data_IF_368217536605
#
_entry.id   IF_368217536605
#
_cell.length_a   1.000
_cell.length_b   1.000
_cell.length_c   1.000
_cell.angle_alpha   90.00
_cell.angle_beta   90.00
_cell.angle_gamma   90.00
#
_symmetry.space_group_name_H-M   'P 1'
#
loop_
_entity.id
_entity.type
_entity.pdbx_description
1 polymer ?
#
# COMPACT_ATOMS: atom_id res chain seq x y z
N UNK A 1 -21.98 3.03 14.15
CA UNK A 1 -21.16 3.45 13.42
C UNK A 1 -19.66 3.40 12.92
N UNK A 2 -18.92 3.46 14.42
CA UNK A 2 -17.71 3.36 14.79
C UNK A 2 -17.14 1.86 13.97
N UNK A 3 -18.10 0.85 14.19
CA UNK A 3 -17.51 -0.62 13.98
C UNK A 3 -17.37 -0.29 12.23
N UNK A 4 -18.02 0.29 11.49
CA UNK A 4 -17.58 0.14 10.38
C UNK A 4 -16.32 1.12 9.63
N UNK A 5 -16.11 1.85 10.56
CA UNK A 5 -14.89 3.07 9.99
C UNK A 5 -14.25 2.26 10.54
N UNK A 6 -14.19 1.04 11.41
CA UNK A 6 -12.63 0.60 11.98
C UNK A 6 -12.72 -0.58 11.06
N UNK A 7 -13.48 -1.15 10.06
CA UNK A 7 -13.19 -2.51 9.11
C UNK A 7 -12.65 -1.75 7.75
N UNK A 8 -13.34 -0.02 7.52
CA UNK A 8 -12.89 0.66 6.41
C UNK A 8 -10.90 0.43 7.00
N UNK A 9 -10.79 0.99 7.59
CA UNK A 9 -9.53 1.65 7.74
C UNK A 9 -8.29 -0.15 8.25
N UNK A 10 -8.76 -1.38 8.27
CA UNK A 10 -8.49 -2.65 8.19
C UNK A 10 -8.35 -3.04 7.29
N UNK A 11 -9.60 -3.03 6.07
CA UNK A 11 -9.20 -3.22 4.87
C UNK A 11 -8.28 -2.18 4.09
N UNK A 12 -8.41 -0.35 4.63
CA UNK A 12 -7.17 0.26 4.16
C UNK A 12 -5.98 -0.58 3.86
N UNK A 13 -5.59 -0.62 5.81
CA UNK A 13 -4.30 -1.56 6.12
C UNK A 13 -3.86 -2.63 5.01
N UNK A 14 -4.93 -3.63 5.18
CA UNK A 14 -5.06 -4.52 4.28
C UNK A 14 -4.29 -4.35 2.67
N UNK A 15 -4.99 -4.02 2.48
CA UNK A 15 -4.88 -3.54 0.77
C UNK A 15 -3.44 -2.61 0.44
N UNK A 16 -2.96 -2.29 1.85
CA UNK A 16 -1.38 -1.29 1.58
C UNK A 16 -0.38 -2.40 1.26
N UNK A 17 -0.80 -3.59 2.26
CA UNK A 17 -0.03 -4.31 3.07
C UNK A 17 0.14 -5.36 1.36
N UNK A 18 -1.00 -5.36 1.26
CA UNK A 18 -1.21 -6.72 -0.14
C UNK A 18 0.13 -5.51 -1.25
N UNK A 19 -0.46 -4.38 -1.48
CA UNK A 19 0.42 -3.82 -2.65
C UNK A 19 1.63 -3.98 -2.38
N UNK A 20 2.19 -3.72 -1.26
CA UNK A 20 3.72 -3.77 -1.13
C UNK A 20 4.18 -4.83 -1.02
N UNK A 21 3.57 -5.86 -0.82
CA UNK A 21 3.87 -7.53 -1.15
C UNK A 21 4.48 -8.07 -2.27
N UNK A 22 2.54 -7.63 -2.99
CA UNK A 22 3.30 -8.02 -4.18
C UNK A 22 4.18 -7.17 -5.02
N UNK A 23 4.41 -5.72 -4.69
CA UNK A 23 5.26 -4.97 -5.84
C UNK A 23 6.85 -5.54 -4.98
N UNK A 24 6.91 -5.81 -3.75
CA UNK A 24 8.29 -6.49 -3.44
C UNK A 24 8.35 -8.10 -4.03
N UNK A 25 7.73 -8.49 -4.16
CA UNK A 25 7.96 -9.76 -4.90
C UNK A 25 8.13 -10.25 -6.62
N UNK A 26 7.41 -8.74 -6.84
CA UNK A 26 7.39 -8.85 -8.48
C UNK A 26 9.29 -8.25 -8.27
N UNK A 27 9.56 -7.00 -7.25
CA UNK A 27 10.64 -6.39 -7.19
C UNK A 27 11.85 -7.09 -7.20
N UNK A 28 11.85 -8.42 -6.69
CA UNK A 28 12.51 -9.72 -6.40
C UNK A 28 13.18 -10.26 -7.53
N UNK A 29 12.64 -10.08 -8.72
CA UNK A 29 13.25 -10.43 -10.44
C UNK A 29 14.07 -9.53 -10.43
N UNK A 30 14.08 -8.39 -10.08
CA UNK A 30 14.69 -7.29 -11.35
C UNK A 30 15.91 -7.09 -10.02
N UNK A 31 15.78 -6.48 -8.88
CA UNK A 31 16.79 -6.48 -7.61
C UNK A 31 15.99 -6.86 -6.04
N UNK A 32 17.02 -7.50 -5.63
CA UNK A 32 16.57 -8.17 -4.60
C UNK A 32 17.04 -7.24 -2.98
N UNK A 33 17.67 -6.32 -3.37
CA UNK A 33 17.89 -5.14 -1.91
C UNK A 33 16.29 -4.23 -2.05
N UNK A 34 16.26 -3.60 -3.44
CA UNK A 34 14.72 -2.92 -3.74
C UNK A 34 13.92 -3.52 -3.17
N UNK A 35 13.90 -4.96 -3.59
CA UNK A 35 12.65 -5.60 -3.18
C UNK A 35 12.59 -6.04 -1.45
N UNK A 36 14.03 -5.77 -0.74
CA UNK A 36 13.92 -5.78 0.88
C UNK A 36 13.34 -4.47 1.34
N UNK A 37 13.72 -3.59 0.38
CA UNK A 37 13.55 -2.00 1.18
C UNK A 37 12.02 -1.68 0.77
N UNK A 38 11.24 -2.62 -0.10
CA UNK A 38 9.29 -2.83 -0.43
C UNK A 38 8.90 -2.95 0.86
N UNK A 39 9.62 -4.07 1.70
CA UNK A 39 8.78 -4.52 2.92
C UNK A 39 9.33 -3.67 4.08
N UNK A 40 10.57 -3.33 3.98
CA UNK A 40 10.94 -2.37 5.51
C UNK A 40 10.29 -1.17 5.13
N UNK A 41 10.38 -0.63 4.00
CA UNK A 41 9.74 0.72 3.95
C UNK A 41 8.43 1.34 3.36
N UNK A 42 7.41 1.71 4.12
CA UNK A 42 6.19 2.00 3.53
C UNK A 42 6.61 3.03 2.39
N UNK A 43 5.71 2.73 1.31
CA UNK A 43 5.71 3.61 -0.04
C UNK A 43 7.06 3.57 -0.61
N UNK A 44 8.69 3.01 -0.23
CA UNK A 44 9.63 2.69 -0.98
C UNK A 44 9.13 2.36 -2.31
N UNK A 45 8.19 1.62 -2.53
CA UNK A 45 7.62 0.61 -4.24
C UNK A 45 7.63 2.08 -4.75
N UNK A 46 6.94 3.90 -4.15
CA UNK A 46 6.71 4.88 -5.14
C UNK A 46 8.30 5.34 -6.05
N UNK A 47 9.31 4.63 -5.26
CA UNK A 47 10.68 4.90 -6.08
C UNK A 47 11.33 3.86 -6.89
N UNK A 48 10.30 2.82 -6.65
CA UNK A 48 10.71 1.97 -8.34
C UNK A 48 9.62 1.77 -8.97
N UNK A 49 8.76 2.23 -8.87
CA UNK A 49 7.24 2.80 -9.81
C UNK A 49 8.14 3.08 -11.26
N UNK A 50 8.74 4.55 -11.04
CA UNK A 50 8.44 5.41 -12.26
C UNK A 50 10.27 4.66 -13.10
N UNK A 51 10.39 3.07 -12.84
CA UNK A 51 11.00 2.09 -13.98
C UNK A 51 10.41 1.01 -14.75
N UNK A 52 8.77 1.36 -13.93
CA UNK A 52 8.03 -0.22 -15.05
C UNK A 52 6.82 0.23 -14.57
N UNK A 53 6.07 0.09 -16.23
CA UNK A 53 4.53 0.40 -15.95
C UNK A 53 3.75 -0.79 -15.15
N UNK A 54 4.47 -1.93 -14.89
CA UNK A 54 3.72 -2.93 -14.24
C UNK A 54 3.21 -3.02 -12.44
N UNK A 55 4.00 -1.41 -12.51
CA UNK A 55 3.55 -1.76 -10.62
C UNK A 55 2.53 -0.13 -11.07
N UNK A 56 1.83 -0.03 -11.18
CA UNK A 56 0.84 0.87 -11.31
C UNK A 56 -0.34 0.86 -11.02
N UNK A 57 -0.77 -0.65 -11.07
CA UNK A 57 -1.96 -0.81 -10.45
C UNK A 57 -2.07 -1.10 -8.16
N UNK A 58 -0.38 -1.70 -8.39
CA UNK A 58 -0.15 -1.49 -7.21
C UNK A 58 -0.48 0.06 -6.28
N UNK A 59 0.06 0.93 -7.16
CA UNK A 59 -0.15 2.48 -6.75
C UNK A 59 -1.52 2.77 -6.66
N UNK A 60 -2.29 2.35 -7.39
CA UNK A 60 -3.67 2.32 -7.16
C UNK A 60 -3.98 2.27 -5.84
N UNK A 61 -3.73 1.10 -5.47
CA UNK A 61 -4.25 -0.10 -4.72
C UNK A 61 -3.71 0.75 -2.88
N UNK A 62 -2.56 0.80 -3.07
CA UNK A 62 -1.53 1.34 -2.04
C UNK A 62 -2.13 2.93 -1.70
N UNK A 63 -2.45 3.77 -2.72
CA UNK A 63 -2.48 4.99 -2.30
C UNK A 63 -4.67 5.01 -2.14
N UNK A 64 -5.19 4.17 -2.60
CA UNK A 64 -6.67 3.59 -2.17
C UNK A 64 -6.43 3.24 -0.51
N UNK A 65 -5.94 2.44 -0.52
CA UNK A 65 -5.41 2.38 1.21
C UNK A 65 -5.51 2.83 2.26
N UNK A 66 -4.63 3.70 1.74
CA UNK A 66 -3.84 4.81 2.51
C UNK A 66 -5.17 6.18 2.55
N UNK A 67 -6.20 6.57 1.50
CA UNK A 67 -6.99 7.21 1.76
C UNK A 67 -8.37 6.82 2.59
N UNK A 68 -8.48 5.48 2.23
CA UNK A 68 -9.13 4.30 3.41
C UNK A 68 -8.99 5.08 4.91
N UNK A 69 -7.97 4.40 5.42
CA UNK A 69 -7.47 4.70 6.31
C UNK A 69 -7.45 6.50 6.89
N UNK A 70 -7.42 6.94 6.21
CA UNK A 70 -7.37 8.83 5.93
C UNK A 70 -8.72 9.23 6.69
N UNK A 71 -9.69 8.61 5.76
CA UNK A 71 -11.13 8.93 5.94
C UNK A 71 -12.01 8.09 7.08
N UNK A 72 -11.71 6.72 7.53
CA UNK A 72 -11.85 6.33 8.38
C UNK A 72 -11.49 6.94 9.70
N UNK A 73 -10.36 7.07 10.19
CA UNK A 73 -9.82 8.25 10.99
C UNK A 73 -10.40 9.43 11.30
N UNK A 74 -10.86 10.50 10.23
CA UNK A 74 -11.81 11.04 10.54
C UNK A 74 -12.98 11.24 10.83
N UNK A 75 -13.96 10.30 10.05
CA UNK A 75 -14.98 9.67 10.17
C UNK A 75 -14.73 9.00 11.90
N UNK A 76 -13.82 8.97 12.38
CA UNK A 76 -13.85 7.96 13.82
C UNK A 76 -13.35 9.31 14.50
N UNK A 77 -12.89 10.59 14.29
CA UNK A 77 -12.21 11.82 15.34
C UNK A 77 -13.53 12.92 15.40
N UNK A 78 -14.71 12.38 14.52
CA UNK A 78 -15.47 13.59 14.42
C UNK A 78 -16.69 13.23 15.37
#
# INVERSE_FOLDING_TARGET
MEHIWGIVILAGMASMVLAQGIAGVMSFVMDPMKAMLCFVIPGFMFCVINRTRMYRPMLGLWLGGALAIFAGAIALAA
#
